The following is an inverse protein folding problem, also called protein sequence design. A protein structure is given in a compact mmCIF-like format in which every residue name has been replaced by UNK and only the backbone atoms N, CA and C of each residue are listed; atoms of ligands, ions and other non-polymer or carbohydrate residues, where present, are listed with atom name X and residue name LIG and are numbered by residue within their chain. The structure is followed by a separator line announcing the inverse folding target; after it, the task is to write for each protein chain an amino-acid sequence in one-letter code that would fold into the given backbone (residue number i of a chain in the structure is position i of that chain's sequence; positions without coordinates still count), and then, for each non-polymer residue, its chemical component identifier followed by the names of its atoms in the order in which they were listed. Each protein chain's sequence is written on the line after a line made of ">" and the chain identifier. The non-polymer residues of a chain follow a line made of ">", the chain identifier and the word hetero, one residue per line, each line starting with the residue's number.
data_IF_475212874663
#
_entry.id   IF_475212874663
#
_cell.length_a   1.000
_cell.length_b   1.000
_cell.length_c   1.000
_cell.angle_alpha   90.00
_cell.angle_beta   90.00
_cell.angle_gamma   90.00
#
_symmetry.space_group_name_H-M   'P 1'
#
loop_
_entity.id
_entity.type
_entity.pdbx_description
1 polymer ?
#
# COMPACT_ATOMS: atom_id res chain seq x y z
N UNK A 1 15.05 9.30 0.23
CA UNK A 1 15.43 8.15 -0.60
C UNK A 1 13.99 7.68 -0.75
N UNK A 2 13.59 6.75 -1.70
CA UNK A 2 13.01 6.38 -2.54
C UNK A 2 13.13 4.73 -2.71
N UNK A 3 11.85 3.55 -2.23
CA UNK A 3 12.28 2.14 -2.09
C UNK A 3 10.72 1.76 -2.84
N UNK A 4 11.62 1.02 -4.00
CA UNK A 4 9.78 0.36 -4.57
C UNK A 4 10.45 -1.02 -4.26
N UNK A 5 9.18 -1.48 -3.44
CA UNK A 5 9.45 -3.42 -3.64
C UNK A 5 8.22 -3.72 -4.60
N UNK A 6 8.44 -4.75 -6.04
CA UNK A 6 7.87 -5.62 -6.62
C UNK A 6 8.29 -6.93 -6.94
N UNK A 7 7.14 -7.73 -7.09
CA UNK A 7 7.38 -8.80 -7.05
C UNK A 7 5.94 -9.76 -7.08
N UNK A 8 6.13 -10.88 -7.97
CA UNK A 8 4.76 -12.06 -8.53
C UNK A 8 3.63 -11.92 -7.50
N UNK A 9 2.34 -12.22 -8.16
CA UNK A 9 1.25 -12.68 -6.66
C UNK A 9 1.48 -13.35 -5.93
N UNK A 10 1.19 -13.32 -4.70
CA UNK A 10 1.46 -14.30 -3.18
C UNK A 10 2.63 -14.21 -2.29
N UNK A 11 3.90 -13.52 -3.46
CA UNK A 11 5.41 -13.30 -2.80
C UNK A 11 5.70 -12.51 -1.47
N UNK A 12 4.91 -11.89 -0.66
CA UNK A 12 5.13 -11.66 0.72
C UNK A 12 6.02 -9.86 0.96
N UNK A 13 5.36 -9.33 -0.54
CA UNK A 13 6.10 -8.08 -0.26
C UNK A 13 5.29 -7.51 0.61
N UNK A 14 4.21 -7.09 0.81
CA UNK A 14 3.56 -6.57 1.88
C UNK A 14 4.54 -6.67 3.72
N UNK A 15 4.75 -7.94 3.96
CA UNK A 15 5.30 -8.80 4.79
C UNK A 15 6.67 -7.90 4.84
N UNK A 16 7.43 -7.46 3.69
CA UNK A 16 8.66 -7.11 3.24
C UNK A 16 8.58 -5.74 3.55
N UNK A 17 7.68 -4.89 3.34
CA UNK A 17 7.69 -3.55 3.13
C UNK A 17 6.64 -3.19 4.57
N UNK A 18 6.43 -4.00 5.53
CA UNK A 18 6.10 -4.12 7.19
C UNK A 18 7.38 -3.82 7.61
N UNK A 19 7.96 -4.87 7.48
CA UNK A 19 9.53 -4.33 8.31
C UNK A 19 10.79 -3.69 8.10
N UNK A 20 10.35 -2.76 6.82
CA UNK A 20 11.07 -1.78 6.23
C UNK A 20 10.70 -0.37 6.68
N UNK A 21 9.02 -0.27 6.82
CA UNK A 21 8.48 0.26 7.07
C UNK A 21 8.50 0.57 9.03
N UNK A 22 8.78 -0.38 9.64
CA UNK A 22 9.04 -0.77 11.32
C UNK A 22 10.22 0.26 11.58
N UNK A 23 11.20 0.22 10.50
CA UNK A 23 12.90 0.66 10.78
C UNK A 23 12.78 2.06 10.56
N UNK A 24 11.92 2.69 9.33
CA UNK A 24 11.91 3.95 8.44
C UNK A 24 11.09 4.84 9.73
N UNK A 25 11.77 5.91 10.46
CA UNK A 25 11.56 7.14 10.91
C UNK A 25 11.00 8.20 9.35
N UNK A 26 10.25 8.41 9.41
CA UNK A 26 9.56 10.04 9.51
C UNK A 26 9.15 9.56 7.51
N UNK A 27 8.40 8.37 7.27
CA UNK A 27 8.55 7.38 5.84
C UNK A 27 6.78 7.52 5.55
N UNK A 28 6.48 7.91 4.44
CA UNK A 28 5.33 8.00 3.30
C UNK A 28 5.64 6.43 2.74
N UNK A 29 4.06 5.37 2.62
CA UNK A 29 3.90 4.44 2.32
C UNK A 29 2.66 4.98 1.17
N UNK A 30 2.70 4.20 0.18
CA UNK A 30 2.11 4.18 -0.75
C UNK A 30 1.65 2.59 -1.07
N UNK A 31 0.41 2.26 -1.04
CA UNK A 31 0.48 0.76 -1.48
C UNK A 31 -0.63 0.76 -2.86
N UNK A 32 0.16 -0.09 -4.07
CA UNK A 32 -0.46 0.15 -5.48
C UNK A 32 -0.90 -1.09 -5.83
N UNK A 33 -1.40 -2.19 -4.69
CA UNK A 33 -1.99 -3.24 -5.04
C UNK A 33 -3.42 -3.08 -5.09
N UNK A 34 -4.26 -3.89 -5.87
CA UNK A 34 -5.39 -3.62 -6.54
C UNK A 34 -6.55 -4.15 -5.52
N UNK A 35 -5.88 -5.52 -4.79
CA UNK A 35 -6.71 -5.95 -3.59
C UNK A 35 -5.79 -5.95 -1.98
N UNK A 36 -5.64 -4.66 -1.65
CA UNK A 36 -4.71 -4.42 -0.67
C UNK A 36 -5.37 -4.11 0.74
N UNK A 37 -6.19 -5.43 0.96
CA UNK A 37 -6.92 -5.53 2.37
C UNK A 37 -5.83 -5.73 3.83
N UNK A 38 -4.34 -6.11 2.95
CA UNK A 38 -3.86 -6.55 4.13
C UNK A 38 -3.18 -5.60 4.74
N UNK A 39 -2.60 -4.50 4.17
CA UNK A 39 -1.83 -3.17 4.59
C UNK A 39 -2.28 -2.70 6.07
N UNK A 40 -3.69 -2.69 5.96
CA UNK A 40 -4.39 -2.36 7.83
C UNK A 40 -3.84 -3.64 9.04
N UNK A 41 -3.99 -4.63 8.36
CA UNK A 41 -3.62 -5.78 9.63
C UNK A 41 -2.39 -5.42 10.06
N UNK A 42 -1.55 -4.71 9.09
CA UNK A 42 0.55 -5.18 9.94
C UNK A 42 0.66 -3.73 10.41
N UNK A 43 -0.28 -2.37 10.31
CA UNK A 43 0.65 -1.05 10.75
C UNK A 43 -0.97 -0.58 11.25
N UNK A 44 -0.41 0.05 12.79
CA UNK A 44 -1.61 0.76 13.44
C UNK A 44 -1.72 2.12 12.53
N UNK A 45 -2.59 2.64 11.64
CA UNK A 45 -2.42 3.79 10.85
C UNK A 45 -3.52 4.50 11.42
N UNK A 46 -3.19 5.91 12.32
CA UNK A 46 -3.90 6.46 12.00
C UNK A 46 -4.95 6.82 10.63
N UNK A 47 -6.14 6.47 10.39
CA UNK A 47 -6.61 7.77 9.23
C UNK A 47 -6.21 9.09 9.51
N UNK A 48 -5.70 9.79 8.87
CA UNK A 48 -5.30 11.20 9.04
C UNK A 48 -6.46 11.96 7.62
N UNK A 49 -6.64 11.43 6.68
CA UNK A 49 -7.68 11.79 5.64
C UNK A 49 -8.14 10.85 4.35
N UNK A 50 -9.17 11.24 4.46
CA UNK A 50 -10.16 10.22 3.23
C UNK A 50 -10.80 10.81 2.42
N UNK A 51 -10.29 10.60 0.84
CA UNK A 51 -10.42 10.69 -0.13
C UNK A 51 -11.41 9.55 -1.20
N UNK A 52 -12.97 10.36 -1.77
CA UNK A 52 -14.08 9.16 -2.10
C UNK A 52 -12.78 9.10 -3.32
N UNK A 53 -13.06 7.49 -4.12
CA UNK A 53 -12.53 6.99 -5.10
C UNK A 53 -12.88 7.65 -6.51
N UNK A 54 -12.34 8.11 -7.33
CA UNK A 54 -13.18 8.76 -8.62
C UNK A 54 -12.19 7.88 -9.66
N UNK A 55 -12.78 6.67 -9.64
CA UNK A 55 -12.82 5.69 -10.54
C UNK A 55 -13.33 6.37 -11.99
N UNK A 56 -12.86 6.76 -13.32
CA UNK A 56 -13.14 6.87 -14.28
C UNK A 56 -14.10 5.69 -14.96
N UNK A 57 -15.10 5.78 -14.87
CA UNK A 57 -16.18 4.95 -15.78
C UNK A 57 -16.24 4.96 -17.51
N UNK A 58 -14.70 4.40 -17.34
CA UNK A 58 -14.47 4.60 -19.32
C UNK A 58 -13.62 2.73 -19.58
N UNK A 59 -14.60 1.88 -19.88
CA UNK A 59 -14.55 1.47 -21.35
C UNK A 59 -15.62 0.11 -21.19
N UNK A 60 -16.74 -0.02 -21.44
CA UNK A 60 -17.65 -0.76 -21.78
C UNK A 60 -18.08 -0.67 -23.05
N UNK A 61 -16.97 -1.43 -24.49
CA UNK A 61 -17.49 -2.07 -25.29
C UNK A 61 -17.28 -3.63 -25.53
#
# INVERSE_FOLDING_TARGET
>A
MIISIASGKGAGKTSFTAAFASLAKNKVLCDVDIDADDFNLLTDLKIKERHDFQGSTAFRL
#
